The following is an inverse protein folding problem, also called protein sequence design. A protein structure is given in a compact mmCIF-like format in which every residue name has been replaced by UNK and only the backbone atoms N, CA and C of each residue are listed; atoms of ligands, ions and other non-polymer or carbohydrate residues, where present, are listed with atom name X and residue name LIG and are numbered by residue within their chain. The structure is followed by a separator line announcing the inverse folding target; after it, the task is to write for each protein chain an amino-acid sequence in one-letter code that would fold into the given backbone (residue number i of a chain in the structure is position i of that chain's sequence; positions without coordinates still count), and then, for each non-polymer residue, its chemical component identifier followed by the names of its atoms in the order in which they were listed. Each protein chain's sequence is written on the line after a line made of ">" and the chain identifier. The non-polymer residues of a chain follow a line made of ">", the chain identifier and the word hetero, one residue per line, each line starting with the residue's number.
data_IF_767911137589
#
_entry.id   IF_767911137589
#
_cell.length_a   1.000
_cell.length_b   1.000
_cell.length_c   1.000
_cell.angle_alpha   90.00
_cell.angle_beta   90.00
_cell.angle_gamma   90.00
#
_symmetry.space_group_name_H-M   'P 1'
#
loop_
_entity.id
_entity.type
_entity.pdbx_description
1 polymer ?
#
# COMPACT_ATOMS: atom_id res chain seq x y z
N UNK A 1 -5.08 8.78 2.14
CA UNK A 1 -5.53 9.38 2.58
C UNK A 1 -4.14 10.35 3.08
N UNK A 2 -3.02 10.49 2.96
CA UNK A 2 -2.25 11.50 2.58
C UNK A 2 -2.83 12.44 1.46
N UNK A 3 -3.42 12.46 1.12
CA UNK A 3 -3.81 13.64 0.18
C UNK A 3 -4.19 14.82 0.61
N UNK A 4 -3.31 15.85 -0.15
CA UNK A 4 -4.34 17.71 0.17
C UNK A 4 -5.12 18.16 -0.84
N UNK A 5 -5.71 16.95 -1.84
CA UNK A 5 -7.28 17.26 -2.55
C UNK A 5 -8.32 17.09 -1.45
N UNK A 6 -9.21 17.46 -1.05
CA UNK A 6 -10.57 16.74 -0.64
C UNK A 6 -10.73 15.82 -1.63
N UNK A 7 -10.88 16.06 -2.87
CA UNK A 7 -11.55 14.95 -3.65
C UNK A 7 -11.34 13.12 -3.20
N UNK A 8 -9.94 13.22 -2.80
CA UNK A 8 -9.68 12.11 -2.72
C UNK A 8 -9.89 11.59 -1.29
N UNK A 9 -10.18 12.19 0.05
CA UNK A 9 -10.02 12.15 0.74
C UNK A 9 -11.73 11.47 1.54
N UNK A 10 -12.81 12.33 0.53
CA UNK A 10 -13.67 11.79 1.30
C UNK A 10 -15.07 12.20 -0.25
N UNK A 11 -14.85 13.20 -1.50
CA UNK A 11 -15.77 13.60 -2.11
C UNK A 11 -15.94 12.21 -3.21
N UNK A 12 -15.00 11.79 -3.86
CA UNK A 12 -14.88 10.59 -4.30
C UNK A 12 -15.64 9.48 -3.67
N UNK A 13 -15.69 8.76 -2.46
CA UNK A 13 -16.62 8.01 -1.29
C UNK A 13 -17.70 8.73 -1.37
N UNK A 14 -17.98 10.12 -1.39
CA UNK A 14 -19.33 10.07 -1.40
C UNK A 14 -20.16 9.79 -2.80
N UNK A 15 -19.42 10.36 -3.70
CA UNK A 15 -20.10 10.38 -5.33
C UNK A 15 -20.03 8.86 -5.16
N UNK A 16 -18.86 7.87 -5.36
CA UNK A 16 -19.36 6.21 -5.42
C UNK A 16 -20.22 5.42 -4.56
N UNK A 17 -20.65 6.17 -3.35
CA UNK A 17 -21.28 5.47 -2.07
C UNK A 17 -22.66 5.08 -2.55
N UNK A 18 -23.81 5.80 -3.21
CA UNK A 18 -24.82 5.42 -3.88
C UNK A 18 -24.66 4.37 -5.31
N UNK A 19 -23.95 4.22 -5.71
CA UNK A 19 -23.28 2.96 -6.81
C UNK A 19 -23.26 1.96 -5.87
N UNK A 20 -22.27 1.55 -5.13
CA UNK A 20 -21.81 0.75 -4.08
C UNK A 20 -23.03 -0.33 -3.62
N UNK A 21 -24.41 0.93 -2.69
CA UNK A 21 -25.40 0.46 -2.09
C UNK A 21 -25.84 -0.56 -3.29
N UNK A 22 -26.72 0.59 -4.81
CA UNK A 22 -27.08 -0.04 -5.57
C UNK A 22 -26.93 -1.37 -6.11
N UNK A 23 -25.43 -1.75 -6.15
CA UNK A 23 -25.23 -3.21 -6.70
C UNK A 23 -24.47 -4.03 -5.62
N UNK A 24 -25.25 -3.75 -4.09
CA UNK A 24 -25.16 -4.55 -3.12
C UNK A 24 -23.01 -5.23 -3.11
N UNK A 25 -22.30 -4.32 -3.42
CA UNK A 25 -21.25 -4.37 -3.16
C UNK A 25 -20.25 -4.53 -1.55
N UNK A 26 -19.45 -5.31 -1.39
CA UNK A 26 -19.03 -4.74 -0.19
C UNK A 26 -17.64 -4.11 0.01
N UNK A 27 -17.88 -2.70 0.95
CA UNK A 27 -16.82 -1.40 0.31
C UNK A 27 -15.63 -2.13 1.50
N UNK A 28 -14.36 -1.58 1.01
CA UNK A 28 -13.24 -2.35 2.07
C UNK A 28 -12.83 -0.82 2.28
N UNK A 29 -12.64 -0.47 3.88
CA UNK A 29 -12.00 1.00 4.08
C UNK A 29 -10.66 0.72 3.91
N UNK A 30 -9.91 1.79 3.14
CA UNK A 30 -8.71 1.26 3.26
C UNK A 30 -8.22 2.74 3.22
N UNK A 31 -6.82 2.78 4.13
CA UNK A 31 -6.07 4.13 4.04
C UNK A 31 -4.94 3.50 2.83
N UNK A 32 -5.51 4.38 1.71
CA UNK A 32 -4.31 4.44 0.79
C UNK A 32 -2.92 5.65 0.81
N UNK A 33 -1.74 5.65 1.44
CA UNK A 33 -1.10 6.10 1.83
C UNK A 33 0.05 6.21 0.85
N UNK A 34 0.27 7.41 0.36
CA UNK A 34 1.41 7.54 -0.88
C UNK A 34 2.70 7.27 -0.20
N UNK A 35 4.16 6.82 -0.03
CA UNK A 35 4.92 6.80 0.29
C UNK A 35 6.04 7.64 -0.80
N UNK A 36 6.61 8.43 -0.51
CA UNK A 36 8.10 9.18 -1.53
C UNK A 36 7.19 9.69 -2.47
N UNK A 37 7.32 10.33 -3.00
CA UNK A 37 7.17 11.25 -4.30
C UNK A 37 7.79 10.47 -5.89
N UNK A 38 7.46 11.92 -6.96
CA UNK A 38 7.72 11.68 -8.04
C UNK A 38 6.68 10.51 -8.91
N UNK A 39 6.11 10.27 -8.53
CA UNK A 39 5.01 8.82 -9.03
C UNK A 39 3.62 8.98 -9.35
N UNK A 40 3.45 8.18 -10.53
CA UNK A 40 2.12 8.62 -10.89
C UNK A 40 0.69 8.81 -9.95
N UNK A 41 1.11 7.72 -8.79
CA UNK A 41 -0.05 7.54 -7.79
C UNK A 41 0.56 9.42 -6.53
N UNK A 42 1.64 9.53 -6.56
CA UNK A 42 1.65 11.31 -5.78
C UNK A 42 1.32 12.20 -7.08
N UNK A 43 1.69 11.51 -8.00
CA UNK A 43 1.30 13.37 -8.66
C UNK A 43 -0.95 13.20 -8.71
N UNK A 44 -0.87 12.63 -9.39
CA UNK A 44 -2.45 12.04 -9.98
C UNK A 44 -3.15 12.41 -7.97
N UNK A 45 -2.90 11.64 -7.08
CA UNK A 45 -3.38 11.89 -5.80
C UNK A 45 -3.16 12.96 -5.07
N UNK A 46 -2.45 14.10 -5.64
CA UNK A 46 -2.06 15.11 -5.20
C UNK A 46 -1.87 14.69 -3.68
N UNK A 47 -0.92 13.90 -3.38
CA UNK A 47 -0.37 13.41 -2.09
C UNK A 47 1.01 13.97 -1.95
N UNK A 48 0.24 14.34 -0.32
CA UNK A 48 1.78 14.79 0.20
C UNK A 48 2.65 13.63 0.75
N UNK A 49 3.93 13.06 -0.06
CA UNK A 49 4.31 11.82 -0.05
C UNK A 49 4.96 11.60 1.63
N UNK A 50 4.57 10.65 2.19
CA UNK A 50 5.46 10.34 3.09
C UNK A 50 6.96 10.01 3.29
N UNK A 51 8.23 10.24 3.67
CA UNK A 51 9.50 10.18 3.20
C UNK A 51 9.66 8.43 3.89
N UNK A 52 10.71 8.04 2.55
CA UNK A 52 11.00 6.52 3.30
C UNK A 52 11.32 6.36 4.27
N UNK A 53 12.00 7.06 4.74
CA UNK A 53 13.20 7.50 6.13
C UNK A 53 12.26 7.76 6.95
N UNK A 54 11.15 8.08 7.41
CA UNK A 54 10.08 8.61 8.18
C UNK A 54 8.89 7.78 8.15
N UNK A 55 9.37 6.55 9.16
CA UNK A 55 8.21 5.35 9.34
C UNK A 55 7.21 5.53 10.27
N UNK A 56 7.37 6.39 11.49
CA UNK A 56 7.08 7.06 12.02
C UNK A 56 6.12 7.30 11.72
N UNK A 57 5.94 8.75 10.65
CA UNK A 57 4.62 9.36 9.93
C UNK A 57 3.72 8.33 9.58
N UNK A 58 4.06 6.98 8.74
CA UNK A 58 3.12 6.45 8.10
C UNK A 58 2.62 5.34 9.19
N UNK A 59 3.05 5.43 10.09
CA UNK A 59 2.20 4.80 11.62
C UNK A 59 1.48 5.49 12.29
N UNK A 60 1.92 6.80 12.23
CA UNK A 60 0.76 7.89 12.73
C UNK A 60 -0.41 8.10 11.96
N UNK A 61 -0.20 8.06 10.73
CA UNK A 61 -1.84 7.93 9.38
C UNK A 61 -1.96 6.73 9.74
N UNK A 62 -1.48 5.40 9.81
CA UNK A 62 -1.73 4.05 10.11
C UNK A 62 -2.53 4.34 11.20
N UNK A 63 -2.40 4.29 12.45
CA UNK A 63 -3.29 4.33 13.43
C UNK A 63 -4.27 5.41 13.68
N UNK A 64 -4.15 6.72 12.85
CA UNK A 64 -5.90 7.62 12.86
C UNK A 64 -6.36 6.89 11.49
N UNK A 65 -6.11 6.04 10.40
CA UNK A 65 -6.94 5.45 10.24
C UNK A 65 -7.88 4.32 10.51
N UNK A 66 -6.92 3.10 12.18
CA UNK A 66 -7.37 2.54 12.66
C UNK A 66 -8.65 3.53 13.84
N UNK A 67 -8.63 4.28 14.08
CA UNK A 67 -9.53 4.95 14.94
C UNK A 67 -10.69 5.59 13.48
N UNK A 68 -10.54 5.99 12.93
CA UNK A 68 -11.34 5.93 11.64
C UNK A 68 -12.07 5.26 11.21
N UNK A 69 -11.93 3.62 11.99
CA UNK A 69 -12.54 2.19 11.48
C UNK A 69 -12.37 1.66 10.21
N UNK A 70 -11.26 2.32 9.38
CA UNK A 70 -10.13 1.70 8.39
C UNK A 70 -9.73 0.15 8.63
N UNK A 71 -10.57 -1.17 7.80
CA UNK A 71 -9.90 -2.15 8.14
C UNK A 71 -8.51 -2.92 7.47
N UNK A 72 -8.09 -1.76 6.87
CA UNK A 72 -7.06 -2.08 5.91
C UNK A 72 -6.29 -0.72 5.45
N UNK A 73 -4.74 -0.99 5.40
CA UNK A 73 -3.74 0.45 5.23
C UNK A 73 -3.10 0.04 3.93
N UNK A 74 -3.23 0.38 2.92
CA UNK A 74 -2.01 0.15 2.04
C UNK A 74 -1.06 1.52 1.79
N UNK A 75 0.30 0.77 2.14
CA UNK A 75 1.65 1.69 1.84
C UNK A 75 1.95 1.83 0.13
N UNK A 76 1.73 2.26 -0.58
CA UNK A 76 2.10 2.63 -2.14
C UNK A 76 3.16 3.36 -2.21
N UNK A 77 4.12 3.19 -2.84
CA UNK A 77 5.45 3.23 -2.99
C UNK A 77 5.34 4.34 -4.48
N UNK A 78 4.37 3.74 -5.35
CA UNK A 78 4.31 3.70 -7.14
C UNK A 78 4.97 2.88 -7.95
N UNK A 79 4.38 2.75 -8.88
CA UNK A 79 5.07 2.10 -10.24
C UNK A 79 6.33 3.51 -10.84
N UNK A 80 7.30 2.59 -10.77
CA UNK A 80 8.69 2.83 -11.06
C UNK A 80 9.05 4.10 -10.09
N UNK A 81 8.80 3.58 -8.86
CA UNK A 81 9.42 4.32 -7.59
C UNK A 81 11.20 3.83 -7.36
N UNK A 82 11.73 4.58 -7.34
CA UNK A 82 12.96 4.97 -6.86
C UNK A 82 13.57 4.09 -5.69
N UNK A 83 12.75 4.17 -4.72
CA UNK A 83 12.79 3.04 -3.26
C UNK A 83 11.59 2.07 -3.68
N UNK A 84 11.66 1.30 -2.56
CA UNK A 84 10.79 0.41 -2.25
C UNK A 84 9.97 0.98 -0.78
N UNK A 85 8.83 0.71 -0.32
CA UNK A 85 8.77 0.26 1.33
C UNK A 85 9.48 -0.13 1.80
N UNK A 86 10.22 1.01 2.86
CA UNK A 86 10.94 0.02 3.65
C UNK A 86 10.49 -1.02 4.39
N UNK A 87 11.20 -2.38 4.67
CA UNK A 87 11.07 -2.70 6.12
C UNK A 87 10.33 -2.36 7.65
N UNK A 88 11.34 -1.44 7.81
CA UNK A 88 11.35 -0.58 9.07
C UNK A 88 10.08 0.19 9.00
N UNK A 89 9.70 0.73 8.17
CA UNK A 89 8.36 1.25 7.84
C UNK A 89 7.30 0.30 8.04
N UNK A 90 7.34 -1.11 7.18
CA UNK A 90 6.10 -2.13 7.56
C UNK A 90 6.59 -2.20 9.22
N UNK A 91 7.17 -2.57 9.62
CA UNK A 91 7.30 -2.60 11.11
C UNK A 91 6.80 -1.58 11.93
N UNK A 92 6.97 -0.39 11.76
CA UNK A 92 6.63 0.24 12.27
C UNK A 92 5.21 0.69 12.68
N UNK A 93 4.46 0.34 11.06
CA UNK A 93 3.51 0.62 11.46
C UNK A 93 2.48 -0.67 11.67
N UNK A 94 3.19 -2.15 11.90
CA UNK A 94 2.49 -3.56 12.12
C UNK A 94 2.66 -2.76 13.90
N UNK A 95 3.36 -2.34 14.44
CA UNK A 95 3.26 -2.04 15.58
C UNK A 95 1.62 -1.34 16.11
N UNK A 96 1.52 -0.50 15.58
CA UNK A 96 0.15 0.41 16.03
C UNK A 96 -1.16 0.18 14.87
N UNK A 97 -1.33 -0.57 14.08
CA UNK A 97 -2.24 -0.36 13.14
C UNK A 97 -2.33 -2.78 13.39
N UNK A 98 -3.48 -3.01 13.45
CA UNK A 98 -4.19 -4.52 13.78
C UNK A 98 -4.26 -4.84 12.85
N UNK A 99 -4.93 -3.95 11.90
CA UNK A 99 -6.03 -4.67 10.47
C UNK A 99 -5.12 -5.06 9.38
N UNK A 100 -5.55 -5.40 7.94
CA UNK A 100 -4.63 -6.15 6.83
C UNK A 100 -4.02 -4.79 6.53
N UNK A 101 -2.79 -5.20 6.32
CA UNK A 101 -1.69 -4.31 5.72
C UNK A 101 -1.10 -4.43 4.32
N UNK A 102 -0.98 -3.89 3.53
CA UNK A 102 -0.89 -4.01 2.18
C UNK A 102 0.23 -3.20 1.67
N UNK A 103 1.47 -3.65 1.02
CA UNK A 103 2.17 -2.93 0.58
C UNK A 103 2.36 -2.92 -1.00
N UNK A 104 3.10 -1.87 -1.51
CA UNK A 104 2.83 -1.65 -3.20
C UNK A 104 4.39 -0.68 -3.46
N UNK A 105 4.23 -1.02 -4.72
CA UNK A 105 5.14 -0.30 -5.69
C UNK A 105 7.00 -0.55 -5.47
N UNK A 106 7.21 -0.91 -6.78
CA UNK A 106 8.57 -1.00 -6.56
C UNK A 106 9.10 -2.40 -6.41
N UNK A 107 8.92 -3.78 -6.27
CA UNK A 107 8.76 -4.75 -6.00
C UNK A 107 9.22 -5.57 -7.20
N UNK A 108 10.65 -6.08 -6.99
CA UNK A 108 11.18 -6.84 -8.54
C UNK A 108 11.34 -8.27 -8.29
N UNK A 109 11.56 -8.40 -6.92
CA UNK A 109 12.50 -10.01 -6.38
C UNK A 109 11.85 -10.40 -4.99
N UNK A 110 12.57 -11.89 -4.85
CA UNK A 110 11.63 -12.50 -4.12
C UNK A 110 12.47 -11.98 -2.65
N UNK A 111 13.40 -11.78 -2.57
CA UNK A 111 14.47 -11.13 -1.06
C UNK A 111 13.75 -10.08 -0.54
N UNK A 112 13.09 -9.17 -1.60
CA UNK A 112 12.74 -7.92 -1.12
C UNK A 112 11.05 -8.17 -0.62
N UNK A 113 10.54 -9.24 -1.46
CA UNK A 113 9.28 -9.94 -0.78
C UNK A 113 9.33 -10.00 0.02
N UNK A 114 10.15 -11.49 0.46
CA UNK A 114 10.34 -11.85 1.52
C UNK A 114 10.12 -11.46 2.68
N UNK A 115 11.12 -10.34 2.79
CA UNK A 115 11.58 -9.16 3.59
C UNK A 115 10.41 -8.61 4.04
N UNK A 116 9.56 -8.07 3.25
CA UNK A 116 8.66 -6.89 3.72
C UNK A 116 7.01 -7.83 4.43
N UNK A 117 6.83 -9.09 3.69
CA UNK A 117 5.75 -10.07 4.52
C UNK A 117 6.71 -10.69 5.94
N UNK A 118 7.86 -10.42 6.00
CA UNK A 118 8.45 -10.58 7.36
C UNK A 118 8.31 -9.81 8.28
N UNK A 119 8.14 -8.40 7.40
CA UNK A 119 8.04 -7.58 8.57
C UNK A 119 6.72 -6.99 8.66
N UNK A 120 5.53 -7.53 8.22
CA UNK A 120 4.66 -7.61 9.01
C UNK A 120 3.54 -7.60 7.95
N UNK A 121 4.05 -7.18 6.68
CA UNK A 121 2.85 -7.46 5.41
C UNK A 121 1.86 -8.53 5.64
N UNK A 122 0.29 -8.19 5.18
CA UNK A 122 -0.07 -9.75 4.93
C UNK A 122 -0.74 -9.71 3.41
N UNK A 123 -0.55 -8.62 2.52
CA UNK A 123 -0.20 -8.86 1.12
C UNK A 123 0.48 -7.68 0.37
N UNK A 124 0.77 -8.17 -1.07
CA UNK A 124 1.82 -7.29 -1.78
C UNK A 124 1.35 -7.12 -3.03
N UNK A 125 1.61 -5.57 -3.26
CA UNK A 125 0.89 -5.88 -5.13
C UNK A 125 2.21 -5.17 -5.62
N UNK A 126 2.08 -6.44 -6.75
CA UNK A 126 3.12 -5.53 -7.88
C UNK A 126 2.32 -5.79 -9.30
N UNK A 127 2.69 -4.43 -9.84
CA UNK A 127 2.16 -4.30 -11.07
C UNK A 127 3.50 -4.33 -12.07
N UNK A 128 4.19 -3.33 -12.34
CA UNK A 128 5.32 -3.33 -13.41
C UNK A 128 6.02 -4.21 -13.56
N UNK A 129 6.38 -5.38 -12.86
CA UNK A 129 6.75 -6.38 -13.13
C UNK A 129 6.41 -7.14 -13.97
N UNK A 130 4.85 -7.11 -14.35
CA UNK A 130 4.25 -8.27 -14.64
C UNK A 130 3.87 -7.71 -16.20
N UNK A 131 4.29 -6.48 -16.71
CA UNK A 131 4.49 -5.67 -17.84
C UNK A 131 5.58 -6.36 -18.51
N UNK A 132 6.49 -6.92 -18.22
CA UNK A 132 7.73 -7.58 -18.83
C UNK A 132 7.27 -9.20 -19.36
N UNK A 133 8.03 -9.27 -20.64
CA UNK A 133 7.86 -10.57 -21.06
C UNK A 133 8.51 -11.47 -20.44
N UNK A 134 8.62 -12.60 -20.12
CA UNK A 134 9.49 -13.87 -18.75
C UNK A 134 8.77 -13.63 -17.19
N UNK A 135 7.84 -12.71 -17.32
CA UNK A 135 7.96 -12.28 -15.66
C UNK A 135 6.71 -13.13 -15.05
N UNK A 136 6.38 -13.97 -15.49
CA UNK A 136 5.51 -15.15 -14.58
C UNK A 136 6.32 -15.85 -14.26
N UNK A 137 7.74 -16.25 -14.63
CA UNK A 137 8.65 -17.18 -13.72
C UNK A 137 8.78 -16.20 -12.32
N UNK A 138 9.37 -14.61 -12.58
CA UNK A 138 10.08 -13.94 -11.25
C UNK A 138 8.32 -14.50 -10.27
N UNK A 139 7.08 -14.13 -10.84
CA UNK A 139 6.16 -14.29 -9.91
C UNK A 139 6.25 -15.13 -9.05
N UNK A 140 5.86 -16.43 -9.88
CA UNK A 140 6.52 -17.64 -9.18
C UNK A 140 7.48 -18.09 -8.42
N UNK A 141 8.57 -17.22 -8.63
CA UNK A 141 9.65 -17.15 -7.50
C UNK A 141 9.29 -16.16 -6.24
N UNK A 142 8.43 -15.24 -6.47
CA UNK A 142 8.12 -14.29 -5.64
C UNK A 142 7.00 -15.26 -4.65
N UNK A 143 6.50 -15.64 -5.41
CA UNK A 143 5.33 -16.42 -5.00
C UNK A 143 5.47 -17.53 -3.42
N UNK A 144 6.51 -18.81 -4.33
CA UNK A 144 7.07 -19.47 -3.58
C UNK A 144 8.16 -18.69 -2.37
N UNK A 145 8.80 -17.75 -2.27
CA UNK A 145 9.64 -17.27 -1.58
C UNK A 145 8.80 -16.91 -0.04
N UNK A 146 7.40 -15.64 -0.19
CA UNK A 146 5.93 -15.48 0.46
C UNK A 146 5.47 -16.40 0.91
N UNK A 147 5.67 -17.62 0.33
CA UNK A 147 4.76 -18.78 1.21
C UNK A 147 5.44 -19.92 2.05
N UNK A 148 7.18 -19.87 1.74
CA UNK A 148 8.04 -20.47 2.28
C UNK A 148 8.12 -19.50 4.01
N UNK A 149 7.54 -18.49 4.09
CA UNK A 149 7.79 -18.07 5.71
C UNK A 149 6.51 -18.73 6.51
N UNK A 150 6.99 -19.69 7.41
CA UNK A 150 6.48 -19.97 8.21
C UNK A 150 5.82 -19.06 9.52
#
# INVERSE_FOLDING_TARGET
>A
MNSENPYFISQAQALGAPSVKKFGLEPLPTAYLVIGEGTSAWFVGAARGIPFDKPKIAAAYSLAAQFLGMRFVYLEAGSGASSNVTPEMVKEVRKVFGGFLIVGGGIKDPKTAKTLVKAGANALVIGTLLEKKGSLKRLTEISKAIRSIK
#
